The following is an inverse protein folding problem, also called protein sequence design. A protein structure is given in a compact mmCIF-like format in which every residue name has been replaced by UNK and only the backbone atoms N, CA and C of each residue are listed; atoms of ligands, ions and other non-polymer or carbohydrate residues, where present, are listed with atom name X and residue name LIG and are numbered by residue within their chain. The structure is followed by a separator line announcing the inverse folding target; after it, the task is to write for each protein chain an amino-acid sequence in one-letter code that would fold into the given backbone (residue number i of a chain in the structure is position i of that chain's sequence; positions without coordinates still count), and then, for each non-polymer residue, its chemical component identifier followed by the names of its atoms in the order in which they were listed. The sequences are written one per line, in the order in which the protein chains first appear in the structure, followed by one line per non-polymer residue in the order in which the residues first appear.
data_IF_495199616248
#
_entry.id   IF_495199616248
#
_cell.length_a   1.000
_cell.length_b   1.000
_cell.length_c   1.000
_cell.angle_alpha   90.00
_cell.angle_beta   90.00
_cell.angle_gamma   90.00
#
_symmetry.space_group_name_H-M   'P 1'
#
loop_
_entity.id
_entity.type
_entity.pdbx_description
1 polymer ?
#
# COMPACT_ATOMS: atom_id res chain seq x y z
N UNK A 1 -16.29 10.03 -11.23
CA UNK A 1 -15.87 9.24 -11.19
C UNK A 1 -14.55 9.17 -9.39
N UNK A 2 -14.72 9.20 -8.77
CA UNK A 2 -13.51 8.88 -7.71
C UNK A 2 -12.40 7.73 -7.42
N UNK A 3 -11.60 7.65 -7.20
CA UNK A 3 -10.61 6.29 -6.31
C UNK A 3 -11.56 5.82 -5.37
N UNK A 4 -12.30 6.51 -4.32
CA UNK A 4 -13.04 5.51 -3.44
C UNK A 4 -14.35 5.15 -4.23
N UNK A 5 -14.58 5.79 -4.83
CA UNK A 5 -16.03 4.63 -5.33
C UNK A 5 -15.62 2.75 -5.86
N UNK A 6 -14.27 3.32 -6.48
CA UNK A 6 -13.59 1.94 -6.91
C UNK A 6 -12.86 0.69 -5.52
N UNK A 7 -12.99 1.31 -4.31
CA UNK A 7 -12.39 0.87 -3.68
C UNK A 7 -14.21 0.18 -2.41
N UNK A 8 -14.82 1.44 -2.69
CA UNK A 8 -16.53 0.86 -1.54
C UNK A 8 -17.01 -0.17 -2.73
N UNK A 9 -16.53 0.05 -3.67
CA UNK A 9 -17.80 -0.73 -4.91
C UNK A 9 -17.42 -2.39 -5.35
N UNK A 10 -15.95 -1.84 -5.68
CA UNK A 10 -15.40 -3.30 -6.09
C UNK A 10 -14.16 -3.93 -5.50
N UNK A 11 -13.60 -3.15 -4.24
CA UNK A 11 -12.55 -3.90 -3.24
C UNK A 11 -13.35 -4.29 -2.29
N UNK A 12 -14.67 -3.42 -1.82
CA UNK A 12 -14.93 -3.79 -0.50
C UNK A 12 -16.19 -4.87 -0.83
N UNK A 13 -16.60 -5.69 -2.37
CA UNK A 13 -17.91 -5.86 -2.46
C UNK A 13 -17.95 -7.07 -1.86
N UNK A 14 -19.35 -7.36 -1.26
CA UNK A 14 -19.47 -8.76 -0.52
C UNK A 14 -19.66 -10.03 -2.11
N UNK A 15 -18.43 -11.40 -1.89
CA UNK A 15 -18.27 -12.28 -2.95
C UNK A 15 -18.59 -13.46 -2.09
N UNK A 16 -19.65 -14.16 -2.55
CA UNK A 16 -19.70 -15.42 -1.79
C UNK A 16 -19.93 -15.41 -0.33
N UNK A 17 -20.74 -13.88 0.70
CA UNK A 17 -20.60 -14.23 1.84
C UNK A 17 -19.59 -14.00 2.32
N UNK A 18 -18.42 -13.68 1.80
CA UNK A 18 -17.16 -13.11 1.91
C UNK A 18 -16.75 -11.81 1.79
N UNK A 19 -16.16 -10.99 2.67
CA UNK A 19 -15.51 -9.44 2.28
C UNK A 19 -14.33 -9.12 2.67
N UNK A 20 -13.17 -8.30 1.62
CA UNK A 20 -12.10 -7.85 2.40
C UNK A 20 -12.19 -7.19 4.00
N UNK A 21 -11.14 -7.46 4.16
CA UNK A 21 -11.44 -6.87 6.29
C UNK A 21 -11.24 -5.29 5.58
N UNK A 22 -9.82 -4.61 5.06
CA UNK A 22 -9.69 -3.73 4.83
C UNK A 22 -9.11 -3.55 3.15
N UNK A 23 -9.42 -2.60 2.10
CA UNK A 23 -8.86 -2.03 1.08
C UNK A 23 -7.95 -1.02 0.99
N UNK A 24 -7.30 -0.58 0.08
CA UNK A 24 -6.86 0.95 -0.20
C UNK A 24 -6.10 0.94 -1.24
N UNK A 25 -6.33 1.85 -2.36
CA UNK A 25 -5.65 2.19 -3.66
C UNK A 25 -4.45 3.47 -3.33
N UNK A 26 -3.23 2.82 -3.47
CA UNK A 26 -2.25 4.06 -3.17
C UNK A 26 -1.40 3.73 -4.51
N UNK A 27 -0.88 5.62 -4.47
CA UNK A 27 0.30 5.45 -5.99
C UNK A 27 1.14 4.67 -4.90
N UNK A 28 2.27 4.65 -6.51
CA UNK A 28 3.69 3.77 -5.89
C UNK A 28 4.57 5.31 -5.40
N UNK A 29 4.34 6.20 -5.23
CA UNK A 29 4.86 7.34 -4.41
C UNK A 29 4.41 6.89 -3.12
N UNK A 30 3.73 5.79 -2.35
CA UNK A 30 3.17 5.96 -0.92
C UNK A 30 1.91 6.83 -0.84
N UNK A 31 1.35 7.63 -1.34
CA UNK A 31 0.01 8.18 -1.54
C UNK A 31 -1.11 7.54 -1.68
N UNK A 32 -2.04 7.52 -0.36
CA UNK A 32 -3.23 6.94 -0.72
C UNK A 32 -4.19 7.62 -1.66
N UNK A 33 -4.44 7.19 -2.17
CA UNK A 33 -5.70 7.72 -2.72
C UNK A 33 -7.01 7.67 -2.88
N UNK A 34 -7.51 6.29 -2.36
CA UNK A 34 -8.98 6.35 -1.50
C UNK A 34 -8.44 4.72 -0.77
N UNK A 35 -9.33 4.87 0.29
CA UNK A 35 -8.82 3.45 1.72
C UNK A 35 -10.64 3.13 1.91
N UNK A 36 -10.87 2.21 1.79
CA UNK A 36 -11.66 1.57 3.14
C UNK A 36 -11.70 1.85 4.12
N UNK A 37 -12.58 2.20 5.38
CA UNK A 37 -12.71 3.01 6.73
C UNK A 37 -12.05 2.03 7.44
N UNK A 38 -11.88 0.49 7.57
CA UNK A 38 -10.96 -0.34 7.84
C UNK A 38 -9.75 -0.73 7.73
N UNK A 39 -9.19 0.12 6.72
CA UNK A 39 -7.94 0.21 6.30
C UNK A 39 -7.24 1.22 7.33
N UNK A 40 -6.01 0.75 7.97
CA UNK A 40 -5.52 1.18 9.22
C UNK A 40 -5.25 2.35 9.21
N UNK A 41 -5.77 3.33 9.82
CA UNK A 41 -6.39 4.81 9.82
C UNK A 41 -5.39 5.46 11.24
N UNK A 42 -4.34 4.89 11.25
CA UNK A 42 -3.71 4.77 12.75
C UNK A 42 -2.20 5.31 12.19
N UNK A 43 -1.53 5.82 13.03
CA UNK A 43 0.28 6.31 12.84
C UNK A 43 1.09 5.51 12.37
N UNK A 44 0.46 4.35 11.88
CA UNK A 44 1.48 3.30 10.91
C UNK A 44 0.86 3.77 9.43
N UNK A 45 1.47 2.77 8.41
CA UNK A 45 1.18 2.91 7.36
C UNK A 45 1.83 1.89 6.43
N UNK A 46 2.00 1.86 5.11
CA UNK A 46 2.84 1.13 4.08
C UNK A 46 3.07 1.76 3.17
N UNK A 47 4.72 1.59 2.65
CA UNK A 47 4.90 1.58 1.43
C UNK A 47 5.10 0.70 0.38
N UNK A 48 4.87 1.21 -0.62
CA UNK A 48 5.05 -0.43 -1.71
C UNK A 48 6.26 0.38 -2.94
N UNK A 49 7.17 -0.34 -2.93
CA UNK A 49 8.13 -0.04 -3.97
C UNK A 49 7.90 -1.07 -5.46
N UNK A 50 7.57 -0.85 -6.77
CA UNK A 50 8.15 -1.61 -7.67
C UNK A 50 9.39 -1.61 -8.38
N UNK A 51 9.72 -3.13 -8.36
CA UNK A 51 10.64 -3.68 -9.40
C UNK A 51 10.60 -4.11 -10.61
N UNK A 52 11.71 -4.59 -11.15
CA UNK A 52 10.80 -5.29 -12.57
C UNK A 52 10.24 -6.71 -12.55
N UNK A 53 10.47 -7.23 -11.07
CA UNK A 53 9.86 -8.72 -11.01
C UNK A 53 9.42 -8.71 -9.77
N UNK A 54 9.17 -7.74 -8.52
CA UNK A 54 8.35 -7.66 -7.63
C UNK A 54 8.25 -6.48 -7.15
N UNK A 55 7.45 -6.65 -5.73
CA UNK A 55 6.76 -5.42 -5.11
C UNK A 55 7.34 -6.07 -3.94
N UNK A 56 7.73 -5.00 -3.04
CA UNK A 56 8.49 -4.98 -2.15
C UNK A 56 7.55 -3.93 -1.49
N UNK A 57 7.19 -4.72 0.06
CA UNK A 57 6.01 -4.24 0.37
C UNK A 57 6.47 -3.59 2.17
N UNK A 58 6.85 -2.21 2.77
CA UNK A 58 6.47 -2.28 3.89
C UNK A 58 5.78 -1.65 4.74
N UNK A 59 5.36 -2.38 5.76
CA UNK A 59 4.10 -1.59 6.57
C UNK A 59 5.06 -1.32 7.97
N UNK A 60 4.61 0.08 8.48
CA UNK A 60 5.08 0.54 9.69
C UNK A 60 3.61 1.01 10.90
N UNK A 61 4.25 0.29 12.06
CA UNK A 61 3.69 0.90 12.78
C UNK A 61 4.09 2.16 13.82
N UNK A 62 3.84 2.76 14.39
CA UNK A 62 4.17 4.02 15.76
C UNK A 62 5.51 3.15 16.48
N UNK A 63 6.91 3.71 16.64
CA UNK A 63 7.21 4.88 16.83
C UNK A 63 7.77 5.50 15.58
N UNK A 64 7.85 4.22 14.09
CA UNK A 64 8.68 4.88 12.64
C UNK A 64 7.46 5.50 12.24
N UNK A 65 8.69 6.12 11.59
CA UNK A 65 7.73 7.49 10.59
C UNK A 65 7.99 7.24 9.15
N UNK A 66 6.91 7.53 8.40
CA UNK A 66 6.62 7.26 6.97
C UNK A 66 7.98 7.42 6.48
N UNK A 67 9.17 8.69 6.52
CA UNK A 67 10.07 8.65 5.96
C UNK A 67 11.25 7.10 6.01
N UNK A 68 10.78 6.94 7.71
CA UNK A 68 12.19 6.06 7.90
C UNK A 68 11.72 4.78 7.05
N UNK A 69 10.43 3.95 6.94
CA UNK A 69 10.03 3.19 6.01
C UNK A 69 10.04 3.43 4.55
N UNK A 70 9.55 4.19 3.59
CA UNK A 70 10.05 5.14 2.66
C UNK A 70 11.67 4.36 2.50
N UNK A 71 12.34 5.05 3.10
CA UNK A 71 13.81 5.03 3.01
C UNK A 71 14.05 3.50 3.08
N UNK A 72 14.00 2.62 4.27
CA UNK A 72 13.93 1.21 3.96
C UNK A 72 13.65 0.54 2.68
N UNK A 73 12.48 0.41 2.39
CA UNK A 73 11.68 -0.44 1.49
C UNK A 73 12.83 0.16 0.01
N UNK A 74 12.46 1.54 -0.30
CA UNK A 74 12.78 2.30 -1.59
C UNK A 74 14.73 1.73 -1.62
N UNK A 75 15.47 1.84 -0.34
CA UNK A 75 16.98 1.65 -0.87
C UNK A 75 16.97 0.03 -1.39
N UNK A 76 15.98 -1.18 -0.76
CA UNK A 76 15.81 -2.54 -1.31
C UNK A 76 15.44 -2.48 -2.67
N UNK A 77 14.90 -1.80 -3.17
CA UNK A 77 14.13 -1.46 -4.44
C UNK A 77 14.77 -1.40 -5.47
N UNK A 78 15.45 -0.25 -5.28
CA UNK A 78 16.54 0.32 -5.75
C UNK A 78 17.50 -0.79 -6.39
N UNK A 79 17.89 -1.55 -5.34
CA UNK A 79 18.67 -2.42 -5.34
C UNK A 79 18.86 -3.82 -6.09
N UNK A 80 17.33 -3.70 -6.28
CA UNK A 80 17.02 -5.07 -6.76
C UNK A 80 16.48 -4.52 -8.76
N UNK A 81 16.32 -3.75 -9.01
CA UNK A 81 16.01 -3.00 -9.75
C UNK A 81 17.27 -2.73 -10.54
N UNK A 82 18.50 -2.38 -10.17
CA UNK A 82 20.06 -2.25 -10.44
C UNK A 82 20.52 -3.50 -10.81
N UNK A 83 19.84 -4.83 -10.15
CA UNK A 83 20.15 -6.18 -10.78
C UNK A 83 19.56 -6.81 -11.67
N UNK A 84 18.54 -5.82 -12.17
CA UNK A 84 17.32 -6.12 -13.69
C UNK A 84 16.19 -7.36 -12.30
N UNK A 85 15.74 -7.30 -11.09
CA UNK A 85 15.01 -7.88 -10.80
C UNK A 85 13.74 -6.96 -10.21
#
# INVERSE_FOLDING_TARGET
MSWQTYVDEQLMCETEGHHLTAAAIMGQDGSVWAQSASFPQGSGGITVKKTNQALIFGIYDEPMTPGQCNLVVERLGDYLSEQGL
#
